data_IF_849528792219
#
_entry.id   IF_849528792219
#
_cell.length_a   1.000
_cell.length_b   1.000
_cell.length_c   1.000
_cell.angle_alpha   90.00
_cell.angle_beta   90.00
_cell.angle_gamma   90.00
#
_symmetry.space_group_name_H-M   'P 1'
#
loop_
_entity.id
_entity.type
_entity.pdbx_description
1 polymer ?
#
# COMPACT_ATOMS: atom_id res chain seq x y z
N UNK A 1 15.81 13.24 16.80
CA UNK A 1 15.43 12.19 15.49
C UNK A 1 14.95 13.03 14.01
N UNK A 2 15.29 13.08 13.13
CA UNK A 2 15.25 13.63 11.80
C UNK A 2 14.76 12.82 10.58
N UNK A 3 13.22 13.17 10.02
CA UNK A 3 12.68 12.24 9.04
C UNK A 3 12.43 12.75 7.92
N UNK A 4 13.68 12.38 7.02
CA UNK A 4 13.54 12.55 5.02
C UNK A 4 12.36 11.74 4.70
N UNK A 5 11.18 12.44 4.72
CA UNK A 5 10.36 11.86 4.09
C UNK A 5 10.45 11.67 2.15
N UNK A 6 11.19 12.73 1.21
CA UNK A 6 11.38 12.71 0.28
C UNK A 6 12.06 11.46 -0.05
N UNK A 7 13.33 11.13 0.80
CA UNK A 7 13.95 9.63 0.55
C UNK A 7 13.09 8.67 1.07
N UNK A 8 11.99 8.49 2.00
CA UNK A 8 11.35 7.16 2.03
C UNK A 8 10.96 6.70 0.96
N UNK A 9 10.48 8.02 -0.01
CA UNK A 9 9.35 8.03 -1.08
C UNK A 9 10.42 7.32 -2.29
N UNK A 10 11.31 8.21 -2.26
CA UNK A 10 12.79 6.98 -3.73
C UNK A 10 12.77 5.79 -2.85
N UNK A 11 12.85 5.43 -1.95
CA UNK A 11 13.33 3.93 -1.56
C UNK A 11 11.96 3.37 -2.17
N UNK A 12 10.64 3.73 -1.99
CA UNK A 12 9.96 3.02 -2.43
C UNK A 12 9.39 3.14 -4.02
N UNK A 13 9.91 4.16 -3.99
CA UNK A 13 9.35 4.12 -6.13
C UNK A 13 10.90 3.26 -6.85
N UNK A 14 11.85 2.80 -5.77
CA UNK A 14 13.01 2.09 -6.61
C UNK A 14 12.53 0.74 -6.30
N UNK A 15 11.42 0.05 -5.31
CA UNK A 15 11.56 -1.23 -5.93
C UNK A 15 10.65 -1.64 -6.74
N UNK A 16 10.21 -0.31 -8.09
CA UNK A 16 9.33 -1.14 -8.68
C UNK A 16 7.93 -1.07 -8.95
N UNK A 17 7.78 -0.87 -7.78
CA UNK A 17 6.54 -1.19 -7.48
C UNK A 17 6.11 -2.82 -6.78
N UNK A 18 7.16 -3.81 -6.71
CA UNK A 18 7.00 -4.89 -6.13
C UNK A 18 6.86 -5.28 -4.71
N UNK A 19 6.87 -4.23 -3.78
CA UNK A 19 6.19 -3.57 -3.05
C UNK A 19 4.87 -4.50 -2.87
N UNK A 20 4.09 -3.56 -3.85
CA UNK A 20 2.56 -4.09 -3.67
C UNK A 20 2.63 -5.08 -4.83
N UNK A 21 3.26 -6.30 -4.98
CA UNK A 21 2.79 -7.35 -5.66
C UNK A 21 1.83 -8.15 -5.17
N UNK A 22 1.18 -8.35 -3.82
CA UNK A 22 0.87 -9.00 -2.97
C UNK A 22 -1.27 -8.05 -2.91
N UNK A 23 -1.20 -6.96 -2.90
CA UNK A 23 -2.43 -5.80 -2.99
C UNK A 23 -3.14 -6.20 -4.90
N UNK A 24 -2.13 -6.41 -5.77
CA UNK A 24 -2.70 -6.45 -6.80
C UNK A 24 -2.48 -8.86 -7.01
N UNK A 25 -2.57 -8.89 -6.47
CA UNK A 25 -2.66 -10.83 -6.61
C UNK A 25 -4.27 -10.40 -5.93
N UNK A 26 -4.29 -10.22 -4.85
CA UNK A 26 -5.59 -9.85 -4.24
C UNK A 26 -6.43 -9.33 -4.88
N UNK A 27 -6.67 -8.10 -5.66
CA UNK A 27 -7.32 -7.74 -6.46
C UNK A 27 -8.01 -8.77 -7.27
N UNK A 28 -6.90 -9.29 -8.43
CA UNK A 28 -6.76 -9.85 -9.51
C UNK A 28 -7.48 -11.71 -9.19
N UNK A 29 -7.34 -12.02 -7.62
CA UNK A 29 -7.53 -13.05 -7.35
C UNK A 29 -9.13 -13.56 -7.40
N UNK A 30 -10.05 -12.19 -7.04
CA UNK A 30 -11.03 -12.01 -7.58
C UNK A 30 -11.85 -12.48 -9.01
N UNK A 31 -11.04 -12.12 -9.64
CA UNK A 31 -11.38 -13.00 -11.50
C UNK A 31 -10.69 -14.25 -11.66
N UNK A 32 -9.55 -14.07 -11.54
CA UNK A 32 -8.60 -14.88 -11.78
C UNK A 32 -8.54 -16.67 -10.79
N UNK A 33 -8.98 -16.24 -9.83
CA UNK A 33 -8.45 -17.15 -8.40
C UNK A 33 -7.23 -17.13 -7.52
N UNK A 34 -7.17 -17.54 -6.19
CA UNK A 34 -5.64 -17.18 -5.89
C UNK A 34 -4.74 -17.73 -6.40
N UNK A 35 -4.48 -18.84 -6.63
CA UNK A 35 -3.61 -19.54 -7.27
C UNK A 35 -2.66 -18.86 -8.22
N UNK A 36 -3.60 -18.66 -9.30
CA UNK A 36 -3.47 -18.13 -10.85
C UNK A 36 -2.78 -16.89 -10.90
N UNK A 37 -3.86 -15.63 -9.98
CA UNK A 37 -3.53 -14.38 -9.58
C UNK A 37 -2.02 -14.32 -8.99
N UNK A 38 -1.27 -15.54 -7.79
CA UNK A 38 -0.36 -15.08 -7.38
C UNK A 38 0.88 -15.47 -8.11
N UNK A 39 0.95 -16.76 -9.32
CA UNK A 39 1.59 -17.23 -10.01
C UNK A 39 2.04 -16.18 -10.91
N UNK A 40 0.79 -15.20 -11.40
CA UNK A 40 1.11 -14.08 -12.45
C UNK A 40 1.76 -13.23 -12.29
N UNK A 41 1.69 -12.41 -10.80
CA UNK A 41 1.89 -11.75 -10.17
C UNK A 41 3.74 -11.93 -9.63
N UNK A 42 3.98 -13.23 -9.53
CA UNK A 42 4.90 -13.98 -9.00
C UNK A 42 6.17 -13.59 -10.15
N UNK A 43 5.23 -14.03 -11.43
CA UNK A 43 6.61 -14.07 -12.86
C UNK A 43 6.44 -12.50 -13.36
N UNK A 44 5.80 -11.31 -12.94
CA UNK A 44 5.35 -10.13 -13.16
C UNK A 44 7.02 -9.29 -12.68
N UNK A 45 6.71 -9.96 -10.97
CA UNK A 45 7.62 -9.33 -10.06
C UNK A 45 9.23 -9.60 -10.76
N UNK A 46 9.36 -10.71 -11.12
CA UNK A 46 10.43 -11.21 -11.64
C UNK A 46 10.89 -10.64 -12.85
N UNK A 47 10.59 -10.53 -13.45
CA UNK A 47 10.36 -9.49 -14.74
C UNK A 47 10.52 -7.96 -14.51
N UNK A 48 10.18 -7.45 -14.03
CA UNK A 48 10.05 -6.19 -13.44
C UNK A 48 11.44 -5.70 -12.81
N UNK A 49 12.00 -6.92 -11.89
CA UNK A 49 13.24 -6.81 -11.17
C UNK A 49 14.12 -6.77 -12.45
N UNK A 50 14.01 -7.40 -13.38
CA UNK A 50 15.17 -8.36 -14.45
C UNK A 50 14.88 -7.06 -15.59
N UNK A 51 13.82 -6.75 -16.04
CA UNK A 51 14.29 -5.52 -16.87
C UNK A 51 13.86 -3.88 -16.63
N UNK A 52 14.21 -4.30 -15.52
CA UNK A 52 13.60 -2.92 -14.80
C UNK A 52 12.77 -1.91 -14.81
N UNK A 53 11.46 -2.54 -15.02
CA UNK A 53 10.29 -1.80 -15.42
C UNK A 53 9.25 -1.82 -14.89
N UNK A 54 8.31 -0.96 -14.06
CA UNK A 54 7.39 -0.85 -13.39
C UNK A 54 6.49 -2.17 -13.49
N UNK A 55 6.55 -2.65 -12.31
CA UNK A 55 4.86 -3.51 -11.94
C UNK A 55 3.89 -3.37 -12.20
N UNK A 56 3.51 -1.83 -12.54
CA UNK A 56 1.94 -1.82 -12.58
C UNK A 56 1.92 -1.69 -14.49
N UNK A 57 3.15 -0.92 -14.65
CA UNK A 57 2.76 -1.44 -16.38
C UNK A 57 2.76 -2.70 -17.26
N UNK A 58 4.02 -3.64 -16.19
CA UNK A 58 3.48 -5.21 -16.70
C UNK A 58 2.17 -5.61 -16.47
N UNK A 59 1.79 -5.33 -15.45
CA UNK A 59 0.18 -5.89 -14.71
C UNK A 59 -0.56 -5.50 -15.70
N UNK A 60 -0.30 -4.01 -16.00
CA UNK A 60 -1.19 -3.17 -17.02
C UNK A 60 -1.58 -4.12 -18.61
N UNK A 61 -0.67 -4.23 -19.15
CA UNK A 61 -0.20 -5.31 -19.99
C UNK A 61 -0.89 -6.85 -20.40
N UNK A 62 -0.38 -7.05 -18.42
CA UNK A 62 -1.25 -8.70 -18.72
C UNK A 62 -2.68 -8.67 -18.61
N UNK A 63 -2.85 -7.66 -17.90
CA UNK A 63 -4.56 -7.73 -17.67
C UNK A 63 -5.20 -7.38 -19.34
N UNK A 64 -4.71 -6.21 -20.20
CA UNK A 64 -4.75 -5.81 -21.18
C UNK A 64 -4.90 -6.76 -22.31
N UNK A 65 -3.86 -7.60 -22.10
CA UNK A 65 -3.88 -8.64 -22.89
C UNK A 65 -4.83 -9.71 -23.13
N UNK A 66 -5.49 -9.79 -21.96
CA UNK A 66 -6.32 -10.98 -21.21
C UNK A 66 -8.41 -9.99 -21.79
N UNK A 67 -8.63 -9.96 -22.67
CA UNK A 67 -9.96 -9.55 -22.99
C UNK A 67 -10.83 -9.44 -21.68
N UNK A 68 -11.30 -10.79 -21.12
CA UNK A 68 -12.01 -11.40 -20.11
C UNK A 68 -11.55 -10.22 -18.61
N UNK A 69 -10.45 -10.47 -18.55
CA UNK A 69 -9.72 -9.50 -17.70
C UNK A 69 -9.74 -8.17 -17.77
N UNK A 70 -9.39 -8.02 -18.74
CA UNK A 70 -9.18 -6.12 -19.13
C UNK A 70 -10.73 -5.58 -19.04
N UNK A 71 -11.68 -6.47 -19.37
CA UNK A 71 -13.36 -5.87 -19.00
C UNK A 71 -13.36 -6.01 -17.53
N UNK A 72 -13.12 -6.53 -16.50
CA UNK A 72 -13.92 -6.87 -15.01
C UNK A 72 -12.99 -5.77 -14.34
N UNK A 73 -11.68 -5.31 -14.57
CA UNK A 73 -10.34 -4.87 -13.46
C UNK A 73 -10.06 -3.69 -14.50
N UNK A 74 -10.48 -2.45 -13.61
CA UNK A 74 -10.33 -0.96 -14.20
C UNK A 74 -8.85 -0.63 -14.08
N UNK A 75 -8.50 0.08 -14.72
CA UNK A 75 -6.79 1.04 -14.68
C UNK A 75 -6.81 1.56 -13.28
N UNK A 76 -7.66 2.28 -13.03
CA UNK A 76 -7.85 2.60 -11.21
C UNK A 76 -7.53 1.81 -10.52
N UNK A 77 -8.74 0.64 -10.40
CA UNK A 77 -8.60 0.34 -9.64
C UNK A 77 -7.34 -0.91 -9.40
N UNK A 78 -6.60 -0.86 -10.69
CA UNK A 78 -5.11 -1.81 -10.25
C UNK A 78 -4.15 -0.68 -10.41
N UNK A 79 -4.60 0.54 -10.18
CA UNK A 79 -3.41 1.78 -9.84
C UNK A 79 -3.27 2.19 -8.31
N UNK A 80 -4.76 1.79 -8.25
CA UNK A 80 -5.25 1.92 -6.36
C UNK A 80 -4.07 0.92 -5.83
N UNK A 81 -4.37 -0.35 -6.22
CA UNK A 81 -3.39 -1.43 -5.59
C UNK A 81 -2.02 -1.33 -5.73
N UNK A 82 -1.04 0.01 -6.17
CA UNK A 82 0.12 -0.36 -5.91
C UNK A 82 0.58 1.87 -5.38
N UNK A 83 -0.92 2.15 -5.12
CA UNK A 83 -0.73 3.70 -4.47
C UNK A 83 0.14 3.55 -2.88
N UNK A 84 1.44 4.14 -2.65
CA UNK A 84 1.92 3.98 -1.39
C UNK A 84 0.90 4.56 -0.09
N UNK A 85 0.14 5.59 -0.58
CA UNK A 85 -0.69 6.13 0.07
C UNK A 85 -1.68 5.35 1.13
N UNK A 86 -2.62 4.89 0.20
CA UNK A 86 -3.54 3.65 0.03
C UNK A 86 -3.12 2.64 1.23
N UNK A 87 -1.97 2.03 1.02
CA UNK A 87 -0.86 1.00 1.09
C UNK A 87 -0.61 1.11 2.87
N UNK A 88 -0.67 2.26 2.98
CA UNK A 88 -0.15 2.75 4.29
C UNK A 88 -1.20 3.58 5.21
N UNK A 89 -2.40 2.82 4.52
CA UNK A 89 -3.42 3.54 5.39
C UNK A 89 -3.91 3.01 6.46
N UNK A 90 -4.29 1.52 6.31
CA UNK A 90 -4.07 0.58 7.85
C UNK A 90 -3.61 0.81 9.10
N UNK A 91 -2.14 1.19 8.72
CA UNK A 91 -1.24 1.18 9.67
C UNK A 91 -1.59 2.53 10.02
N UNK A 92 -1.98 3.82 9.22
CA UNK A 92 -2.28 4.91 9.79
C UNK A 92 -3.66 5.16 10.46
N UNK A 93 -4.72 4.20 10.24
CA UNK A 93 -5.86 4.19 10.99
C UNK A 93 -5.81 3.22 12.63
N UNK A 94 -4.72 2.80 12.51
CA UNK A 94 -4.08 2.18 13.74
C UNK A 94 -4.01 2.68 14.85
N UNK A 95 -2.45 3.72 14.06
CA UNK A 95 -1.91 4.83 15.08
C UNK A 95 -2.96 5.57 15.54
N UNK A 96 -3.94 6.51 14.44
CA UNK A 96 -5.05 7.48 14.93
C UNK A 96 -5.89 7.23 15.98
N UNK A 97 -6.17 5.77 16.37
CA UNK A 97 -7.03 5.57 17.74
C UNK A 97 -6.16 6.08 19.05
N UNK A 98 -5.04 4.86 18.92
CA UNK A 98 -4.09 5.41 20.10
C UNK A 98 -3.40 6.58 20.15
N UNK A 99 -2.98 7.26 19.38
CA UNK A 99 -3.07 8.90 19.62
C UNK A 99 -3.97 9.51 20.20
N UNK A 100 -5.31 9.47 19.81
CA UNK A 100 -6.58 9.75 20.27
C UNK A 100 -6.55 9.68 21.95
N UNK A 101 -6.25 8.31 22.06
CA UNK A 101 -6.10 7.92 23.62
C UNK A 101 -5.27 8.73 24.63
N UNK A 102 -4.22 8.71 23.96
CA UNK A 102 -3.06 9.38 24.53
C UNK A 102 -3.17 10.75 24.50
N UNK A 103 -3.35 11.65 23.42
CA UNK A 103 -4.07 13.02 24.08
C UNK A 103 -4.58 12.96 24.74
N UNK A 104 -6.14 12.37 25.29
CA UNK A 104 -6.88 12.61 26.26
C UNK A 104 -6.16 12.26 27.66
N UNK A 105 -5.26 11.31 27.66
CA UNK A 105 -4.70 11.00 29.00
C UNK A 105 -3.63 12.33 29.47
N UNK A 106 -3.02 12.93 28.44
CA UNK A 106 -1.78 13.64 28.44
C UNK A 106 -2.29 15.39 29.09
N UNK A 107 -3.65 15.22 28.55
CA UNK A 107 -4.67 16.26 28.75
C UNK A 107 -5.21 16.49 30.56
N UNK A 108 -5.69 15.13 31.20
CA UNK A 108 -6.43 14.71 32.19
C UNK A 108 -5.22 15.59 33.20
N UNK A 109 -3.61 14.30 32.84
CA UNK A 109 -2.67 14.76 33.42
C UNK A 109 -2.36 16.12 33.73
N UNK A 110 -2.37 17.16 32.39
CA UNK A 110 -2.19 18.25 32.79
C UNK A 110 -3.07 19.17 33.82
N UNK A 111 -4.67 18.75 33.32
CA UNK A 111 -5.57 19.34 33.95
C UNK A 111 -5.39 19.00 36.05
N UNK A 112 -4.60 17.77 36.01
CA UNK A 112 -4.93 17.16 37.15
C UNK A 112 -3.64 17.85 37.75
N UNK A 113 -2.60 18.32 37.04
CA UNK A 113 -0.92 18.93 38.05
C UNK A 113 -1.36 20.40 38.27
N UNK A 114 -2.48 21.48 37.18
CA UNK A 114 -2.68 22.60 37.76
C UNK A 114 -3.97 22.48 38.79
N UNK A 115 -4.25 21.94 39.40
CA UNK A 115 -4.90 21.56 40.56
C UNK A 115 -4.52 20.67 41.68
N UNK A 116 -3.19 20.91 41.51
CA UNK A 116 -2.45 20.42 43.15
C UNK A 116 -2.88 21.88 44.05
N UNK A 117 -2.32 21.29 45.30
CA UNK A 117 -3.45 21.25 46.42
C UNK A 117 -2.73 22.91 46.96
N UNK A 118 -3.89 23.37 47.44
CA UNK A 118 -4.23 24.78 48.19
C UNK A 118 -2.90 24.66 49.33
#
# INVERSE_FOLDING_TARGET
MTIDTARMRRNIDALNGVVFAEAAAMLLARHLGKARAQALLESLSRRAVTEQRPLLLLTQEAVGATATLGAKVSAEALSAAFDPELAAGQASASVAVQWGLLRERAAMLDARAATGPA
#
